data_IF_318690423767
#
_entry.id   IF_318690423767
#
_cell.length_a   1.000
_cell.length_b   1.000
_cell.length_c   1.000
_cell.angle_alpha   90.00
_cell.angle_beta   90.00
_cell.angle_gamma   90.00
#
_symmetry.space_group_name_H-M   'P 1'
#
loop_
_entity.id
_entity.type
_entity.pdbx_description
1 polymer ?
#
# COMPACT_ATOMS: atom_id res chain seq x y z
N UNK A 1 -0.16 -10.09 -4.34
CA UNK A 1 0.53 -8.89 -5.21
C UNK A 1 1.71 -9.67 -6.11
N UNK A 2 1.22 -9.34 -7.44
CA UNK A 2 2.55 -9.50 -8.43
C UNK A 2 3.08 -8.90 -9.14
N UNK A 3 2.47 -7.42 -9.23
CA UNK A 3 3.39 -6.18 -9.78
C UNK A 3 2.89 -5.16 -9.31
N UNK A 4 3.63 -3.83 -8.97
CA UNK A 4 3.39 -2.63 -8.89
C UNK A 4 1.99 -1.90 -9.26
N UNK A 5 1.09 -1.79 -8.02
CA UNK A 5 -0.26 -0.91 -7.97
C UNK A 5 -0.10 0.54 -8.62
N UNK A 6 -0.31 1.43 -8.93
CA UNK A 6 -0.33 2.95 -9.35
C UNK A 6 -0.10 4.07 -8.10
N UNK A 7 0.99 4.91 -8.30
CA UNK A 7 0.42 6.01 -7.80
C UNK A 7 -0.70 6.44 -7.61
N UNK A 8 -1.12 6.43 -6.10
CA UNK A 8 -2.68 6.91 -5.80
C UNK A 8 -2.58 7.48 -4.43
N UNK A 9 -3.77 8.05 -3.75
CA UNK A 9 -4.72 8.52 -2.53
C UNK A 9 -5.96 8.24 -2.21
N UNK A 10 -6.07 8.68 -1.12
CA UNK A 10 -7.59 8.28 -0.27
C UNK A 10 -7.71 9.19 0.03
N UNK A 11 -8.80 10.62 -0.45
CA UNK A 11 -9.14 11.16 0.22
C UNK A 11 -10.51 11.35 1.63
N UNK A 12 -11.10 10.23 1.80
CA UNK A 12 -11.67 10.15 2.60
C UNK A 12 -11.27 8.95 3.52
N UNK A 13 -10.11 7.97 3.68
CA UNK A 13 -10.12 7.01 5.01
C UNK A 13 -8.51 6.60 4.72
N UNK A 14 -7.90 5.99 5.70
CA UNK A 14 -6.64 5.64 6.01
C UNK A 14 -6.69 4.10 5.13
N UNK A 15 -5.60 3.68 4.99
CA UNK A 15 -5.67 2.05 4.42
C UNK A 15 -4.58 1.35 5.22
N UNK A 16 -4.73 0.66 5.59
CA UNK A 16 -3.86 -0.72 6.62
C UNK A 16 -3.48 -1.62 5.47
N UNK A 17 -2.09 -1.82 5.50
CA UNK A 17 -1.59 -3.36 5.00
C UNK A 17 -1.02 -4.01 6.31
N UNK A 18 -1.28 -5.39 5.99
CA UNK A 18 -0.45 -6.14 6.85
C UNK A 18 -0.35 -7.27 6.15
N UNK A 19 0.93 -7.78 6.26
CA UNK A 19 1.65 -8.56 5.43
C UNK A 19 1.65 -9.97 6.01
N UNK A 20 1.64 -11.27 5.06
CA UNK A 20 1.18 -12.63 5.22
C UNK A 20 2.31 -12.98 4.69
N UNK A 21 2.89 -12.79 3.60
CA UNK A 21 3.86 -13.91 2.83
C UNK A 21 4.70 -12.62 1.66
N UNK A 22 5.96 -13.46 2.04
CA UNK A 22 6.82 -12.35 1.23
C UNK A 22 6.82 -10.76 1.97
N UNK A 23 7.89 -9.64 1.52
CA UNK A 23 7.89 -8.31 1.68
C UNK A 23 7.27 -7.72 0.98
N UNK A 24 6.00 -7.04 0.86
CA UNK A 24 5.33 -5.46 0.84
C UNK A 24 6.69 -4.82 0.85
N UNK A 25 6.33 -3.57 -0.19
CA UNK A 25 7.31 -2.28 -0.47
C UNK A 25 6.03 -1.57 -0.51
N UNK A 26 6.04 -0.31 0.73
CA UNK A 26 5.23 0.94 0.17
C UNK A 26 5.95 2.01 0.27
N UNK A 27 6.03 2.72 -1.12
CA UNK A 27 6.75 4.09 -1.79
C UNK A 27 5.69 4.67 -1.13
N UNK A 28 6.19 5.82 -0.44
CA UNK A 28 5.32 7.39 -0.34
C UNK A 28 6.62 8.43 -0.97
N UNK A 29 6.02 9.23 -0.88
CA UNK A 29 6.95 10.45 -1.83
C UNK A 29 8.36 10.75 -1.37
N UNK A 30 8.72 10.67 0.18
CA UNK A 30 9.79 10.98 1.00
C UNK A 30 10.32 9.44 1.20
N UNK A 31 9.93 8.45 1.13
CA UNK A 31 10.80 7.44 2.02
C UNK A 31 10.06 6.09 1.24
N UNK A 32 10.21 5.04 1.85
CA UNK A 32 10.02 3.53 1.07
C UNK A 32 10.21 2.83 3.10
N UNK A 33 8.74 2.23 3.20
CA UNK A 33 8.63 1.33 3.92
C UNK A 33 8.55 -0.06 3.79
N UNK A 34 9.36 -1.40 4.31
CA UNK A 34 9.36 -1.88 3.83
C UNK A 34 8.93 -3.46 4.89
N UNK A 35 7.70 -3.85 4.72
CA UNK A 35 6.73 -4.69 5.40
C UNK A 35 7.08 -6.21 5.32
N UNK A 36 7.88 -6.95 6.34
CA UNK A 36 8.02 -8.52 6.06
C UNK A 36 6.79 -9.15 6.97
N UNK A 37 6.43 -10.38 6.70
CA UNK A 37 4.85 -10.88 6.86
C UNK A 37 5.35 -11.03 8.58
N UNK A 38 3.83 -10.73 9.23
CA UNK A 38 3.36 -10.24 10.52
C UNK A 38 3.47 -8.68 11.12
N UNK A 39 3.97 -7.95 9.59
CA UNK A 39 4.08 -6.74 10.20
C UNK A 39 2.95 -5.97 9.44
N UNK A 40 2.50 -4.59 10.13
CA UNK A 40 1.56 -4.18 9.75
C UNK A 40 1.98 -2.19 9.61
N UNK A 41 1.06 -1.79 8.66
CA UNK A 41 1.60 -0.55 8.70
C UNK A 41 -0.17 0.32 7.71
N UNK A 42 -0.04 1.25 8.24
CA UNK A 42 -1.33 2.15 8.13
C UNK A 42 -0.79 3.64 6.89
N UNK A 43 -1.46 3.92 6.11
CA UNK A 43 -0.95 4.56 5.00
C UNK A 43 -1.82 5.60 5.38
N UNK A 44 -1.85 7.23 5.60
CA UNK A 44 -2.63 8.17 6.39
C UNK A 44 -3.12 8.26 4.85
N UNK A 45 -5.03 8.80 5.29
CA UNK A 45 -5.44 9.70 4.74
C UNK A 45 -4.96 10.68 3.68
N UNK A 46 -4.84 11.00 2.63
CA UNK A 46 -4.51 12.21 1.67
C UNK A 46 -3.19 11.54 1.37
N UNK A 47 -2.16 10.82 1.65
CA UNK A 47 -1.02 10.32 1.45
C UNK A 47 -0.78 9.75 0.11
N UNK A 48 0.28 10.07 -0.53
CA UNK A 48 0.62 9.86 -1.76
C UNK A 48 1.44 8.44 -1.45
N UNK A 49 0.89 7.21 -2.29
CA UNK A 49 1.72 5.72 -2.16
C UNK A 49 1.29 4.87 -3.07
N UNK A 50 2.56 4.06 -3.29
CA UNK A 50 2.57 3.26 -4.09
C UNK A 50 3.02 1.82 -3.66
N UNK A 51 2.46 0.96 -3.83
CA UNK A 51 2.48 -0.62 -3.31
C UNK A 51 3.57 -1.48 -4.30
N UNK A 52 4.02 -2.02 -3.76
CA UNK A 52 4.62 -3.13 -4.92
C UNK A 52 4.97 -4.64 -3.82
N UNK A 53 5.15 -5.80 -4.93
CA UNK A 53 6.06 -6.69 -3.88
C UNK A 53 7.43 -6.30 -4.18
N UNK A 54 8.91 -6.63 -3.07
CA UNK A 54 9.75 -6.66 -3.34
C UNK A 54 10.32 -7.56 -4.62
N UNK A 55 10.02 -8.80 -4.75
CA UNK A 55 10.27 -10.32 -5.13
C UNK A 55 9.20 -10.01 -6.83
N UNK A 56 9.29 -11.15 -6.97
CA UNK A 56 7.96 -11.60 -7.84
C UNK A 56 6.73 -11.29 -7.29
N UNK A 57 6.33 -11.79 -5.93
CA UNK A 57 5.00 -11.61 -5.18
C UNK A 57 5.51 -11.31 -3.91
N UNK A 58 3.85 -10.81 -3.60
CA UNK A 58 3.75 -10.51 -1.95
C UNK A 58 1.85 -11.21 -1.51
N UNK A 59 1.84 -11.29 -0.89
CA UNK A 59 0.57 -11.17 -0.24
C UNK A 59 0.09 -10.52 0.99
N UNK A 60 -0.80 -9.88 1.05
CA UNK A 60 -1.07 -9.09 1.60
C UNK A 60 -2.76 -9.10 1.70
N UNK A 61 -3.01 -8.29 3.39
CA UNK A 61 -4.38 -8.21 3.77
C UNK A 61 -4.45 -6.43 3.92
N UNK A 62 -5.02 -5.90 3.05
CA UNK A 62 -5.27 -4.47 2.69
C UNK A 62 -6.67 -4.47 3.77
N UNK A 63 -6.77 -3.26 4.60
CA UNK A 63 -8.22 -3.44 5.65
C UNK A 63 -8.13 -1.82 5.39
N UNK A 64 -9.41 -1.66 5.09
CA UNK A 64 -10.23 -0.28 4.34
C UNK A 64 -11.22 -0.11 4.76
N UNK A 65 -11.97 1.16 4.57
CA UNK A 65 -13.19 1.67 4.61
C UNK A 65 -14.19 1.40 3.77
N UNK A 66 -15.07 0.34 3.56
CA UNK A 66 -15.93 -0.09 2.32
C UNK A 66 -16.00 1.15 1.23
N UNK A 67 -16.32 2.52 1.60
CA UNK A 67 -16.45 3.09 1.03
C UNK A 67 -15.24 4.48 0.73
N UNK A 68 -14.23 3.62 0.48
CA UNK A 68 -12.49 4.50 0.74
C UNK A 68 -12.97 5.26 -1.30
N UNK A 69 -12.49 6.10 -1.14
CA UNK A 69 -12.32 6.53 -3.24
C UNK A 69 -10.80 6.53 -3.09
N UNK A 70 -10.24 6.17 -4.48
CA UNK A 70 -8.68 6.52 -4.33
C UNK A 70 -8.58 6.89 -6.23
N UNK A 71 -8.14 7.85 -5.89
CA UNK A 71 -7.35 8.98 -7.06
C UNK A 71 -6.29 8.56 -7.11
N UNK A 72 -6.31 8.36 -8.38
CA UNK A 72 -5.03 7.68 -9.31
C UNK A 72 -4.12 9.05 -9.62
N UNK A 73 -2.89 9.44 -9.63
CA UNK A 73 -2.04 10.66 -10.12
C UNK A 73 -0.81 10.02 -10.44
N UNK A 74 -0.49 9.13 -11.11
CA UNK A 74 -0.21 9.00 -12.61
C UNK A 74 -0.37 9.04 -13.96
N UNK A 75 0.22 10.07 -14.66
CA UNK A 75 -0.53 10.15 -15.99
C UNK A 75 -1.51 8.99 -16.76
#
# INVERSE_FOLDING_TARGET
MTESYYWHYHPNSDETFFTLESILVIELETETIELSPGQLFTVPKTVVHRTRPKGERSVNLPVENSRLETIRIDP
#
